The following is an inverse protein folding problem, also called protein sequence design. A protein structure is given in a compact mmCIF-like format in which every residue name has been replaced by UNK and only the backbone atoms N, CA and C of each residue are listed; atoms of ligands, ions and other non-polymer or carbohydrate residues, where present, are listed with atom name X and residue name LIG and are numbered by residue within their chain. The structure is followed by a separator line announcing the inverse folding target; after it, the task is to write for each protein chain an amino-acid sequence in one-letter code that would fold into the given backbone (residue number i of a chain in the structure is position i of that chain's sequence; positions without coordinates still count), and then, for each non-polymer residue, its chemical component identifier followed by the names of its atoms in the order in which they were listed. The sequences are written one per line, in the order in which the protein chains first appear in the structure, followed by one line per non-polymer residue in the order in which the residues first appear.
data_IF_652933845243
#
_entry.id   IF_652933845243
#
_cell.length_a   1.000
_cell.length_b   1.000
_cell.length_c   1.000
_cell.angle_alpha   90.00
_cell.angle_beta   90.00
_cell.angle_gamma   90.00
#
_symmetry.space_group_name_H-M   'P 1'
#
loop_
_entity.id
_entity.type
_entity.pdbx_description
1 polymer ?
#
# COMPACT_ATOMS: atom_id res chain seq x y z
N UNK A 1 16.36 -21.28 -20.68
CA UNK A 1 15.15 -20.80 -19.37
C UNK A 1 15.56 -19.28 -18.96
N UNK A 2 14.11 -18.62 -20.46
CA UNK A 2 14.21 -17.08 -19.98
C UNK A 2 13.56 -17.06 -18.13
N UNK A 3 14.30 -16.23 -17.84
CA UNK A 3 13.94 -15.47 -16.37
C UNK A 3 13.05 -14.76 -17.22
N UNK A 4 11.63 -15.12 -17.08
CA UNK A 4 10.40 -13.72 -16.68
C UNK A 4 10.75 -13.36 -15.83
N UNK A 5 11.36 -11.81 -16.16
CA UNK A 5 11.22 -10.88 -14.87
C UNK A 5 9.84 -10.19 -14.83
N UNK A 6 9.67 -10.89 -13.65
CA UNK A 6 8.53 -10.47 -13.10
C UNK A 6 8.27 -8.90 -12.76
N UNK A 7 7.99 -8.46 -13.85
CA UNK A 7 7.28 -7.03 -13.51
C UNK A 7 7.03 -6.34 -12.50
N UNK A 8 7.76 -5.39 -11.72
CA UNK A 8 7.84 -4.81 -10.17
C UNK A 8 6.09 -4.76 -10.28
N UNK A 9 5.29 -5.41 -9.40
CA UNK A 9 3.42 -4.78 -9.24
C UNK A 9 3.63 -3.07 -8.71
N UNK A 10 3.30 -1.85 -9.53
CA UNK A 10 3.07 -0.54 -9.21
C UNK A 10 2.11 -0.77 -8.55
N UNK A 11 2.29 0.65 -7.12
CA UNK A 11 1.42 0.79 -6.58
C UNK A 11 -0.47 0.74 -7.77
N UNK A 12 -0.10 1.65 -8.48
CA UNK A 12 -1.24 2.00 -9.63
C UNK A 12 -2.07 1.09 -10.19
N UNK A 13 -0.75 0.11 -10.47
CA UNK A 13 -1.23 -1.59 -10.94
C UNK A 13 -2.26 -2.17 -9.85
N UNK A 14 -2.93 -2.00 -8.87
CA UNK A 14 -3.35 -2.34 -7.95
C UNK A 14 -4.82 -2.26 -8.28
N UNK A 15 -5.74 -3.45 -7.91
CA UNK A 15 -7.52 -3.58 -7.78
C UNK A 15 -7.55 -2.15 -6.76
N UNK A 16 -8.86 -1.49 -7.14
CA UNK A 16 -9.61 -0.44 -6.06
C UNK A 16 -9.23 -0.94 -4.82
N UNK A 17 -9.62 -2.05 -4.52
CA UNK A 17 -10.00 -3.19 -3.23
C UNK A 17 -8.61 -3.99 -3.30
N UNK A 18 -7.72 -4.01 -2.76
CA UNK A 18 -6.78 -4.58 -2.32
C UNK A 18 -7.26 -6.05 -1.37
N UNK A 19 -7.17 -7.13 -1.92
CA UNK A 19 -8.00 -8.24 -1.48
C UNK A 19 -6.85 -8.73 -0.27
N UNK A 20 -5.50 -8.57 -0.53
CA UNK A 20 -4.31 -9.42 0.11
C UNK A 20 -3.54 -8.19 0.69
N UNK A 21 -3.42 -8.18 1.86
CA UNK A 21 -2.01 -7.40 2.01
C UNK A 21 -0.76 -7.37 1.59
N UNK A 22 -0.57 -9.02 1.12
CA UNK A 22 1.22 -9.00 0.82
C UNK A 22 1.38 -8.80 -0.62
N UNK A 23 0.25 -8.08 -1.28
CA UNK A 23 0.39 -7.65 -2.79
C UNK A 23 0.76 -6.23 -2.70
N UNK A 24 -0.17 -5.66 -1.56
CA UNK A 24 -0.18 -4.02 -1.19
C UNK A 24 1.51 -4.04 -0.54
N UNK A 25 1.58 -4.66 0.37
CA UNK A 25 3.01 -4.77 0.88
C UNK A 25 4.19 -4.79 -0.42
N UNK A 26 3.72 -5.73 -1.55
CA UNK A 26 4.87 -5.85 -2.14
C UNK A 26 5.23 -4.52 -3.31
N UNK A 27 4.00 -3.92 -3.22
CA UNK A 27 3.51 -2.36 -4.12
C UNK A 27 4.54 -1.23 -3.15
N UNK A 28 3.82 -1.37 -2.41
CA UNK A 28 4.49 0.07 -1.10
C UNK A 28 5.95 -0.35 -1.06
N UNK A 29 6.23 -1.32 -0.38
CA UNK A 29 7.79 -1.39 0.31
C UNK A 29 8.89 -2.19 -1.05
N UNK A 30 8.44 -3.04 -1.92
CA UNK A 30 8.77 -3.76 -3.04
C UNK A 30 8.78 -5.03 -2.86
N UNK A 31 9.66 -6.28 -3.69
CA UNK A 31 9.80 -7.51 -4.00
C UNK A 31 10.08 -8.18 -2.46
N UNK A 32 11.14 -7.47 -1.70
CA UNK A 32 11.91 -8.13 -0.78
C UNK A 32 11.13 -8.92 0.22
N UNK A 33 11.40 -10.02 0.47
CA UNK A 33 10.70 -10.82 1.95
C UNK A 33 10.69 -9.94 3.13
N UNK A 34 11.97 -9.80 3.52
CA UNK A 34 12.02 -9.14 4.57
C UNK A 34 11.30 -7.63 5.22
N UNK A 35 11.75 -6.70 3.88
CA UNK A 35 10.93 -5.91 3.89
C UNK A 35 9.34 -5.87 4.00
N UNK A 36 8.68 -7.23 3.03
CA UNK A 36 7.61 -7.25 3.46
C UNK A 36 7.00 -7.80 4.66
N UNK A 37 7.38 -8.46 4.96
CA UNK A 37 7.03 -9.14 6.76
C UNK A 37 7.60 -7.66 7.35
N UNK A 38 8.03 -7.10 7.61
CA UNK A 38 8.12 -5.88 8.21
C UNK A 38 7.11 -4.89 8.48
N UNK A 39 6.83 -4.64 7.44
CA UNK A 39 5.67 -3.91 6.92
C UNK A 39 4.18 -4.46 7.28
N UNK A 40 3.97 -5.58 7.03
CA UNK A 40 2.76 -6.69 7.17
C UNK A 40 2.67 -6.66 8.97
N UNK A 41 3.79 -7.05 9.52
CA UNK A 41 4.01 -6.76 11.22
C UNK A 41 3.32 -5.40 11.69
N UNK A 42 3.48 -3.91 10.58
CA UNK A 42 3.53 -2.93 11.36
C UNK A 42 2.01 -2.60 11.01
N UNK A 43 1.38 -3.17 10.33
CA UNK A 43 0.08 -2.86 10.45
C UNK A 43 -1.17 -2.18 11.43
N UNK A 44 -1.35 -3.01 12.53
CA UNK A 44 -1.55 -2.76 13.38
C UNK A 44 -1.52 -1.36 14.01
N UNK A 45 -0.11 -0.80 13.77
CA UNK A 45 0.58 0.47 14.56
C UNK A 45 0.09 1.10 13.78
N UNK A 46 -0.05 1.32 11.91
CA UNK A 46 -0.43 1.62 10.74
C UNK A 46 -1.80 2.15 10.84
N UNK A 47 -2.95 1.19 11.51
CA UNK A 47 -4.39 1.48 11.51
C UNK A 47 -4.80 2.09 12.93
N UNK A 48 -3.71 2.17 13.77
CA UNK A 48 -4.13 2.76 15.23
C UNK A 48 -3.79 4.39 14.79
N UNK A 49 -2.84 4.26 13.53
CA UNK A 49 -2.59 5.87 13.26
C UNK A 49 -3.21 6.29 11.70
N UNK A 50 -4.44 5.81 11.54
CA UNK A 50 -4.90 5.91 10.83
C UNK A 50 -5.25 5.15 9.69
N UNK A 51 -3.88 4.50 9.47
CA UNK A 51 -4.16 3.39 7.79
C UNK A 51 -5.75 2.80 7.83
N UNK A 52 -6.09 2.55 6.41
CA UNK A 52 -7.37 2.38 6.25
C UNK A 52 -7.25 0.62 6.64
N UNK A 53 -7.92 0.11 7.50
CA UNK A 53 -8.15 -1.07 8.14
C UNK A 53 -8.48 -2.29 6.85
N UNK A 54 -8.38 -3.55 7.06
CA UNK A 54 -8.73 -4.52 6.14
C UNK A 54 -10.53 -4.32 6.17
N UNK A 55 -11.56 -4.46 5.15
CA UNK A 55 -12.56 -4.69 5.26
C UNK A 55 -12.74 -6.06 5.04
N UNK A 56 -13.54 -6.59 5.59
CA UNK A 56 -14.05 -8.03 5.53
C UNK A 56 -14.38 -8.17 4.03
N UNK A 57 -14.10 -9.37 3.11
CA UNK A 57 -15.21 -9.60 1.58
C UNK A 57 -14.40 -8.32 0.59
N UNK A 58 -14.09 -7.72 1.35
CA UNK A 58 -13.41 -6.12 0.09
C UNK A 58 -11.79 -6.12 -0.27
N UNK A 59 -11.19 -5.97 1.13
CA UNK A 59 -9.66 -5.54 1.80
C UNK A 59 -9.66 -4.07 2.28
N UNK A 60 -8.50 -3.38 1.56
CA UNK A 60 -7.99 -2.40 1.45
C UNK A 60 -8.58 -1.45 0.23
N UNK A 61 -9.03 -0.30 0.93
CA UNK A 61 -9.09 0.76 -0.60
C UNK A 61 -7.98 1.91 -0.68
N UNK A 62 -7.38 1.58 -2.22
CA UNK A 62 -6.10 1.64 -2.34
C UNK A 62 -6.00 2.66 -2.58
N UNK A 63 -6.85 4.21 -3.12
CA UNK A 63 -6.73 5.53 -3.12
C UNK A 63 -6.34 5.94 -1.16
N UNK A 64 -7.24 5.34 -0.58
CA UNK A 64 -6.74 5.59 1.10
C UNK A 64 -5.87 5.55 1.50
N UNK A 65 -5.03 4.23 0.63
CA UNK A 65 -3.36 3.45 1.39
C UNK A 65 -2.38 4.64 0.83
N UNK A 66 -2.79 5.11 -0.20
CA UNK A 66 -2.18 6.55 -1.18
C UNK A 66 -2.70 7.44 -0.48
N UNK A 67 -3.20 8.16 0.28
CA UNK A 67 -4.00 9.29 0.85
C UNK A 67 -3.36 9.40 2.48
N UNK A 68 -3.15 8.35 2.69
CA UNK A 68 -2.13 8.41 4.15
C UNK A 68 -1.00 8.26 4.02
N UNK A 69 -0.32 7.60 3.23
CA UNK A 69 1.00 7.85 2.58
C UNK A 69 1.69 9.35 2.53
N UNK A 70 0.20 9.66 1.24
CA UNK A 70 0.93 11.02 0.72
C UNK A 70 0.83 12.40 2.10
N UNK A 71 -0.07 11.62 3.42
CA UNK A 71 -0.24 13.14 4.30
C UNK A 71 1.11 12.81 5.32
N UNK A 72 1.22 11.71 5.20
CA UNK A 72 2.43 10.69 6.30
C UNK A 72 3.38 11.36 6.01
N UNK A 73 3.79 11.45 4.45
CA UNK A 73 5.09 12.35 3.94
C UNK A 73 4.72 13.78 3.33
N UNK A 74 3.57 14.80 3.63
CA UNK A 74 3.64 15.68 3.72
C UNK A 74 3.30 16.60 1.92
N UNK A 75 3.37 15.04 1.44
CA UNK A 75 2.85 15.15 -0.53
C UNK A 75 1.47 15.82 -0.43
N UNK A 76 0.78 15.94 0.12
CA UNK A 76 -0.72 16.05 0.47
C UNK A 76 -1.38 18.08 -0.44
N UNK A 77 -0.05 18.40 -0.45
CA UNK A 77 0.17 20.06 -0.34
C UNK A 77 0.20 20.40 -2.22
N UNK A 78 -1.24 20.06 -2.47
CA UNK A 78 -1.86 21.19 -4.02
C UNK A 78 -3.47 20.97 -3.83
N UNK A 79 -4.10 21.76 -2.98
CA UNK A 79 -5.32 22.17 -3.35
C UNK A 79 -5.81 22.95 -2.18
N UNK A 80 -5.19 24.45 -2.00
CA UNK A 80 -5.41 25.51 -0.63
C UNK A 80 -5.20 26.57 -1.60
N UNK A 81 -5.11 26.89 -3.12
CA UNK A 81 -5.02 28.13 -3.31
C UNK A 81 -6.21 28.35 -4.00
N UNK A 82 -6.98 29.51 -3.66
CA UNK A 82 -8.49 29.67 -4.30
C UNK A 82 -9.53 30.04 -3.02
#
# INVERSE_FOLDING_TARGET
MSRMTRQPIRFDDLPLFVAKDRDLAKAVVGPEPKQKQVWLASLPDLEARGFPRHTPGHGRCRPAVKAFYDRLFGLDADTRLG
#
